data_IF_971660147817
#
_entry.id   IF_971660147817
#
_cell.length_a   1.000
_cell.length_b   1.000
_cell.length_c   1.000
_cell.angle_alpha   90.00
_cell.angle_beta   90.00
_cell.angle_gamma   90.00
#
_symmetry.space_group_name_H-M   'P 1'
#
loop_
_entity.id
_entity.type
_entity.pdbx_description
1 polymer ?
#
# COMPACT_ATOMS: atom_id res chain seq x y z
N UNK A 1 -15.30 -27.14 -7.72
CA UNK A 1 -14.11 -26.84 -8.14
C UNK A 1 -13.47 -28.02 -7.68
N UNK A 2 -12.56 -28.31 -8.80
CA UNK A 2 -11.56 -29.31 -8.52
C UNK A 2 -10.19 -29.23 -8.11
N UNK A 3 -10.01 -29.23 -6.48
CA UNK A 3 -8.62 -28.70 -6.06
C UNK A 3 -7.22 -28.74 -6.60
N UNK A 4 -7.46 -30.05 -7.21
CA UNK A 4 -6.07 -30.46 -7.77
C UNK A 4 -5.52 -29.25 -9.21
N UNK A 5 -6.31 -28.63 -9.11
CA UNK A 5 -6.02 -27.57 -10.37
C UNK A 5 -5.34 -26.20 -9.70
N UNK A 6 -5.75 -25.90 -8.19
CA UNK A 6 -4.86 -24.81 -7.52
C UNK A 6 -3.64 -25.12 -7.79
N UNK A 7 -2.81 -23.81 -8.97
CA UNK A 7 -1.34 -24.05 -8.72
C UNK A 7 -0.64 -23.01 -7.23
N UNK A 8 0.07 -23.61 -6.54
CA UNK A 8 0.24 -22.85 -5.30
C UNK A 8 1.87 -22.22 -5.84
N UNK A 9 1.81 -20.60 -6.26
CA UNK A 9 3.38 -20.16 -6.74
C UNK A 9 4.17 -19.32 -5.45
N UNK A 10 5.64 -20.13 -5.01
CA UNK A 10 6.14 -19.65 -3.97
C UNK A 10 7.73 -18.76 -4.44
N UNK A 11 7.60 -18.79 -6.01
CA UNK A 11 8.60 -18.47 -6.70
C UNK A 11 8.53 -17.59 -7.16
N UNK A 12 8.85 -16.25 -7.32
CA UNK A 12 8.49 -14.64 -8.30
C UNK A 12 9.80 -14.17 -8.89
N UNK A 13 9.45 -13.61 -10.15
CA UNK A 13 10.32 -13.37 -11.32
C UNK A 13 11.74 -12.57 -10.82
N UNK A 14 11.13 -11.41 -9.79
CA UNK A 14 12.33 -10.71 -8.42
C UNK A 14 11.87 -10.94 -6.94
N UNK A 15 13.20 -11.44 -6.46
CA UNK A 15 13.18 -10.81 -5.00
C UNK A 15 12.35 -10.45 -4.86
N UNK A 16 11.49 -9.99 -3.41
CA UNK A 16 10.92 -9.29 -2.54
C UNK A 16 11.81 -8.69 -1.05
N UNK A 17 11.84 -7.78 -0.78
CA UNK A 17 12.25 -6.95 0.12
C UNK A 17 10.99 -6.17 0.97
N UNK A 18 10.56 -6.40 2.23
CA UNK A 18 9.45 -6.13 3.25
C UNK A 18 9.97 -5.02 3.89
N UNK A 19 9.53 -3.60 3.81
CA UNK A 19 9.55 -2.43 5.07
C UNK A 19 8.55 -2.38 5.82
N UNK A 20 8.43 -3.22 7.24
CA UNK A 20 7.26 -3.71 8.08
C UNK A 20 6.48 -2.41 8.44
N UNK A 21 7.34 -1.26 9.19
CA UNK A 21 6.43 -0.36 9.15
C UNK A 21 7.59 1.01 8.77
N UNK A 22 7.20 2.49 8.18
CA UNK A 22 7.31 3.47 8.17
C UNK A 22 6.67 4.25 7.88
N UNK A 23 6.89 5.65 7.80
CA UNK A 23 5.54 6.53 8.52
C UNK A 23 6.01 7.58 7.58
N UNK A 24 5.08 8.22 6.65
CA UNK A 24 4.61 9.14 5.33
C UNK A 24 4.41 10.25 6.41
N UNK A 25 5.06 11.29 6.45
CA UNK A 25 4.56 12.90 6.81
C UNK A 25 3.61 13.85 6.25
N UNK A 26 2.38 14.00 6.33
CA UNK A 26 2.04 14.87 5.64
C UNK A 26 1.87 16.16 6.28
N UNK A 27 1.46 17.23 5.16
CA UNK A 27 1.57 18.67 5.51
C UNK A 27 0.75 19.30 6.78
N UNK A 28 0.46 18.45 7.30
CA UNK A 28 -0.40 19.13 8.77
C UNK A 28 0.20 18.27 9.84
N UNK A 29 1.57 17.60 9.83
CA UNK A 29 2.15 17.27 10.47
C UNK A 29 1.88 15.58 10.97
N UNK A 30 0.49 15.07 10.44
CA UNK A 30 0.12 13.88 10.98
C UNK A 30 1.41 12.91 10.06
N UNK A 31 1.72 11.93 10.54
CA UNK A 31 2.44 10.42 10.17
C UNK A 31 1.10 9.48 10.07
N UNK A 32 1.76 8.94 9.00
CA UNK A 32 0.72 7.61 8.04
C UNK A 32 1.55 6.74 8.40
N UNK A 33 1.28 5.90 8.98
CA UNK A 33 1.59 4.68 8.79
C UNK A 33 1.45 3.64 7.42
N UNK A 34 2.89 3.18 7.21
CA UNK A 34 2.92 2.33 5.77
C UNK A 34 3.44 0.96 6.02
N UNK A 35 3.20 0.32 5.06
CA UNK A 35 4.02 -1.55 5.19
C UNK A 35 4.29 -1.36 3.56
N UNK A 36 5.55 -1.94 3.07
CA UNK A 36 5.74 -1.41 1.66
C UNK A 36 6.43 -2.92 1.53
N UNK A 37 6.32 -3.55 0.46
CA UNK A 37 6.54 -4.35 -0.20
C UNK A 37 6.88 -4.39 -1.69
N UNK A 38 8.24 -4.57 -2.10
CA UNK A 38 9.20 -4.11 -2.77
C UNK A 38 10.16 -5.31 -3.87
N UNK A 39 10.36 -4.87 -5.02
CA UNK A 39 11.66 -6.12 -5.54
C UNK A 39 12.69 -5.65 -4.84
N UNK A 40 13.60 -6.41 -4.35
CA UNK A 40 15.30 -6.25 -3.93
C UNK A 40 15.76 -5.10 -4.18
N UNK A 41 15.72 -4.73 -5.72
CA UNK A 41 16.61 -4.05 -6.69
C UNK A 41 15.89 -3.06 -7.21
N UNK A 42 15.18 -2.62 -6.21
CA UNK A 42 13.73 -1.39 -6.83
C UNK A 42 14.93 -0.30 -6.75
N UNK A 43 15.70 0.29 -5.79
CA UNK A 43 16.55 1.10 -5.93
C UNK A 43 17.14 1.41 -7.25
N UNK A 44 17.84 0.21 -7.82
CA UNK A 44 18.75 0.25 -9.22
C UNK A 44 18.08 0.04 -10.23
N UNK A 45 16.68 -0.36 -10.27
CA UNK A 45 15.32 -0.44 -11.27
C UNK A 45 14.27 0.02 -10.77
N UNK A 46 13.83 1.52 -10.51
CA UNK A 46 12.90 1.91 -10.16
C UNK A 46 11.32 1.34 -10.65
N UNK A 47 10.25 1.18 -9.90
CA UNK A 47 9.01 -0.02 -10.34
C UNK A 47 7.99 1.35 -10.10
N UNK A 48 7.26 1.27 -11.21
CA UNK A 48 5.50 1.14 -10.59
C UNK A 48 5.05 1.21 -9.43
N UNK A 49 4.59 1.47 -8.43
CA UNK A 49 3.74 1.96 -7.08
C UNK A 49 2.42 1.11 -7.46
N UNK A 50 1.65 0.85 -5.93
CA UNK A 50 0.43 0.76 -5.96
C UNK A 50 0.22 0.64 -4.75
N UNK A 51 -0.51 1.71 -4.85
CA UNK A 51 -0.73 2.26 -2.81
C UNK A 51 -2.52 1.88 -2.97
N UNK A 52 -2.24 0.76 -1.87
CA UNK A 52 -3.77 0.83 -0.97
C UNK A 52 -4.36 1.54 0.42
N UNK A 53 -5.07 1.98 0.30
CA UNK A 53 -5.50 3.32 1.42
C UNK A 53 -6.42 2.71 1.98
N UNK A 54 -6.99 2.21 3.04
CA UNK A 54 -7.55 1.76 4.05
C UNK A 54 -7.60 1.77 5.41
N UNK A 55 -8.81 1.89 6.40
CA UNK A 55 -8.54 1.99 7.48
C UNK A 55 -8.64 0.16 8.21
N UNK A 56 -8.49 -0.75 7.39
CA UNK A 56 -8.69 -1.90 7.94
C UNK A 56 -7.49 -2.27 8.94
N UNK A 57 -6.50 -1.65 9.24
CA UNK A 57 -5.27 -1.85 10.05
C UNK A 57 -4.36 -2.92 9.47
N UNK A 58 -3.12 -2.32 9.17
CA UNK A 58 -2.22 -3.15 8.19
C UNK A 58 -1.31 -4.28 9.17
N UNK A 59 -1.04 -4.37 10.51
CA UNK A 59 -0.49 -5.08 11.36
C UNK A 59 -1.48 -6.00 11.76
N UNK A 60 -3.02 -6.31 11.88
CA UNK A 60 -3.52 -7.28 12.24
C UNK A 60 -5.07 -7.74 11.14
N UNK A 61 -5.84 -6.31 11.28
CA UNK A 61 -7.14 -6.82 11.03
C UNK A 61 -6.86 -7.51 8.93
N UNK A 62 -6.04 -6.50 8.39
CA UNK A 62 -5.65 -7.25 6.82
C UNK A 62 -4.34 -7.90 6.62
N UNK A 63 -3.40 -8.02 7.66
CA UNK A 63 -2.22 -8.51 7.82
C UNK A 63 -2.03 -10.08 6.86
N UNK A 64 -3.13 -10.89 7.11
CA UNK A 64 -2.84 -12.28 6.35
C UNK A 64 -2.96 -12.10 4.90
N UNK A 65 -3.66 -10.75 4.42
CA UNK A 65 -4.83 -11.08 3.32
C UNK A 65 -3.31 -10.36 2.50
N UNK A 66 -2.92 -9.75 3.20
CA UNK A 66 -1.91 -8.46 2.79
C UNK A 66 -0.26 -9.34 2.31
N UNK A 67 0.00 -10.26 3.38
CA UNK A 67 1.38 -11.23 3.33
C UNK A 67 0.77 -12.04 2.24
N UNK A 68 -0.38 -11.80 1.51
CA UNK A 68 -0.60 -12.82 0.26
C UNK A 68 -0.43 -12.17 -1.18
N UNK A 69 -1.00 -11.68 -0.69
CA UNK A 69 -1.13 -10.34 -2.14
C UNK A 69 -0.16 -9.47 -2.49
N UNK A 70 0.12 -8.41 -1.58
CA UNK A 70 1.48 -7.67 -2.08
C UNK A 70 2.85 -8.24 -2.36
N UNK A 71 3.18 -9.08 -1.80
CA UNK A 71 4.27 -9.81 -2.10
C UNK A 71 4.76 -10.34 -2.93
N UNK A 72 3.19 -10.68 -3.90
CA UNK A 72 2.98 -11.34 -5.66
C UNK A 72 3.13 -10.07 -6.44
N UNK A 73 2.25 -9.39 -5.83
CA UNK A 73 2.69 -7.90 -6.89
C UNK A 73 4.18 -7.37 -6.94
N UNK A 74 4.95 -7.32 -5.58
CA UNK A 74 5.69 -6.91 -5.58
C UNK A 74 6.78 -7.82 -6.36
N UNK A 75 6.99 -8.90 -6.34
CA UNK A 75 7.42 -10.12 -7.13
C UNK A 75 7.40 -10.24 -8.40
N UNK A 76 6.52 -9.21 -8.90
CA UNK A 76 6.31 -8.94 -10.44
C UNK A 76 7.21 -7.77 -10.70
N UNK A 77 7.34 -7.02 -9.95
CA UNK A 77 7.91 -5.71 -10.51
C UNK A 77 7.09 -4.41 -10.35
N UNK A 78 6.01 -4.17 -8.55
CA UNK A 78 5.89 -3.32 -8.54
C UNK A 78 6.26 -2.88 -7.29
N UNK A 79 6.18 -1.67 -6.54
CA UNK A 79 6.39 -1.40 -4.92
C UNK A 79 4.70 -0.93 -4.86
N UNK A 80 4.15 -2.20 -3.88
CA UNK A 80 3.04 -2.31 -3.14
C UNK A 80 2.94 -1.37 -1.62
N UNK A 81 2.30 -0.52 -1.57
CA UNK A 81 2.18 0.37 -0.44
C UNK A 81 1.19 0.44 0.05
N UNK A 82 0.93 -0.39 1.38
CA UNK A 82 -0.22 -0.23 2.41
C UNK A 82 0.20 0.58 3.39
N UNK A 83 -1.24 1.49 3.47
CA UNK A 83 -1.00 2.24 4.55
C UNK A 83 -2.38 2.66 5.10
N UNK A 84 -2.34 2.58 6.28
CA UNK A 84 -3.42 2.84 7.25
C UNK A 84 -3.45 4.38 7.50
N UNK A 85 -5.17 4.74 7.06
CA UNK A 85 -5.71 5.85 6.61
C UNK A 85 -5.27 6.74 8.12
N UNK A 86 -5.36 8.02 8.50
CA UNK A 86 -5.32 8.38 9.45
C UNK A 86 -6.57 8.41 10.45
N UNK A 87 -5.97 8.21 12.11
CA UNK A 87 -6.30 7.37 12.97
C UNK A 87 -7.39 6.25 12.95
N UNK A 88 -6.68 5.43 11.98
CA UNK A 88 -6.64 3.88 12.15
C UNK A 88 -5.39 3.28 12.11
N UNK A 89 -5.24 1.95 12.81
CA UNK A 89 -3.66 0.91 13.20
C UNK A 89 -3.07 1.63 13.47
N UNK A 90 -1.92 2.12 12.96
CA UNK A 90 -0.36 2.96 13.87
C UNK A 90 -0.68 4.20 13.18
N UNK A 91 -1.89 5.11 12.29
CA UNK A 91 -1.52 6.44 11.93
C UNK A 91 -1.79 7.35 12.75
N UNK A 92 -1.35 8.32 12.88
CA UNK A 92 -1.80 9.22 13.87
C UNK A 92 -3.26 9.96 13.42
N UNK A 93 -3.76 10.72 14.57
CA UNK A 93 -4.89 11.76 14.46
C UNK A 93 -5.86 10.78 14.86
N UNK A 94 -7.32 11.36 14.34
CA UNK A 94 -8.72 10.25 14.32
C UNK A 94 -9.25 10.42 13.32
N UNK A 95 -10.12 9.01 13.05
CA UNK A 95 -10.84 8.87 11.88
C UNK A 95 -12.22 9.12 12.50
N UNK A 96 -12.77 10.64 11.71
CA UNK A 96 -14.32 11.43 11.97
C UNK A 96 -15.18 10.40 11.41
N UNK A 97 -15.34 10.38 10.72
CA UNK A 97 -16.39 9.50 9.29
C UNK A 97 -15.60 8.76 7.99
N UNK A 98 -16.49 8.38 7.47
CA UNK A 98 -16.06 7.84 5.89
C UNK A 98 -16.47 8.90 5.13
N UNK A 99 -15.68 8.21 4.39
CA UNK A 99 -15.13 9.23 2.87
C UNK A 99 -15.16 10.55 2.82
N UNK A 100 -14.77 11.40 3.78
CA UNK A 100 -14.28 12.42 4.00
C UNK A 100 -13.55 13.12 2.85
N UNK A 101 -13.16 14.81 2.67
CA UNK A 101 -13.02 14.81 1.42
C UNK A 101 -11.03 14.83 2.43
N UNK A 102 -11.20 15.09 3.51
CA UNK A 102 -9.72 14.67 4.23
C UNK A 102 -8.84 13.41 4.09
N UNK A 103 -9.55 12.36 3.92
CA UNK A 103 -9.53 11.20 3.55
C UNK A 103 -8.98 11.48 2.05
N UNK A 104 -9.15 11.66 1.23
CA UNK A 104 -8.98 12.14 -0.26
C UNK A 104 -7.68 12.92 -0.29
N UNK A 105 -7.54 14.22 0.90
CA UNK A 105 -6.38 14.98 0.53
C UNK A 105 -5.04 14.10 0.88
N UNK A 106 -5.38 13.09 1.76
CA UNK A 106 -4.15 12.72 2.63
C UNK A 106 -3.76 11.37 1.30
N UNK A 107 -5.14 11.10 0.62
CA UNK A 107 -4.20 10.10 -0.11
C UNK A 107 -3.60 10.71 -1.46
N UNK A 108 -3.71 11.87 -1.63
CA UNK A 108 -3.69 12.66 -3.00
C UNK A 108 -2.14 13.10 -2.36
N UNK A 109 -1.49 13.24 -1.07
CA UNK A 109 -0.51 13.96 -0.22
C UNK A 109 0.54 12.77 -0.21
N UNK A 110 0.29 11.11 0.28
CA UNK A 110 0.51 9.80 -0.09
C UNK A 110 0.86 9.65 -1.47
N UNK A 111 0.31 9.88 -2.39
CA UNK A 111 0.83 9.62 -3.66
C UNK A 111 1.88 10.64 -4.06
N UNK A 112 1.87 11.61 -3.74
CA UNK A 112 3.06 12.73 -4.07
C UNK A 112 4.35 11.68 -3.39
N UNK A 113 4.23 11.30 -2.20
CA UNK A 113 5.10 11.11 -1.20
C UNK A 113 5.79 10.12 -1.76
N UNK A 114 5.08 9.36 -2.70
CA UNK A 114 5.29 7.85 -3.14
C UNK A 114 6.29 8.34 -4.55
N UNK A 115 5.81 9.15 -5.27
CA UNK A 115 6.65 9.69 -6.56
C UNK A 115 8.00 9.96 -6.30
N UNK A 116 8.29 10.65 -4.96
CA UNK A 116 9.79 10.86 -4.91
C UNK A 116 10.72 10.00 -4.00
N UNK A 117 9.73 8.86 -3.94
CA UNK A 117 10.60 7.94 -3.24
C UNK A 117 11.81 7.41 -4.60
N UNK A 118 12.85 6.84 -4.14
CA UNK A 118 14.08 6.44 -5.76
C UNK A 118 13.64 5.30 -5.86
N UNK A 119 12.70 4.18 -5.30
CA UNK A 119 12.67 3.04 -5.41
C UNK A 119 11.26 3.13 -6.74
N UNK A 120 10.49 4.19 -6.61
CA UNK A 120 9.60 4.40 -7.42
C UNK A 120 9.77 5.12 -8.75
N UNK A 121 9.08 4.51 -10.04
CA UNK A 121 9.38 5.01 -11.36
C UNK A 121 8.29 6.24 -11.88
N UNK A 122 7.83 6.94 -10.49
CA UNK A 122 7.02 8.01 -10.88
C UNK A 122 5.49 7.49 -11.40
N UNK A 123 5.65 6.44 -11.63
CA UNK A 123 4.50 5.86 -11.75
C UNK A 123 3.10 5.26 -10.73
N UNK A 124 2.50 5.71 -10.44
CA UNK A 124 1.37 4.85 -9.23
C UNK A 124 0.08 4.59 -9.99
N UNK A 125 -0.74 3.45 -9.09
CA UNK A 125 -1.93 3.20 -9.44
C UNK A 125 -2.37 2.52 -7.87
N UNK A 126 -3.89 2.78 -7.69
CA UNK A 126 -4.56 2.53 -6.80
C UNK A 126 -5.16 0.58 -6.61
N UNK A 127 -4.94 0.11 -5.90
CA UNK A 127 -6.05 -1.11 -5.70
C UNK A 127 -6.34 -0.99 -4.59
N UNK A 128 -7.77 -1.83 -4.78
CA UNK A 128 -8.58 -1.57 -2.92
C UNK A 128 -9.78 -2.76 -3.21
N UNK A 129 -10.48 -2.68 -1.98
CA UNK A 129 -11.81 -3.40 -2.05
C UNK A 129 -12.31 -2.76 -0.88
N UNK A 130 -13.81 -2.94 -0.94
CA UNK A 130 -14.92 -2.26 -0.23
C UNK A 130 -14.52 -0.85 0.17
N UNK A 131 -14.14 -0.71 1.30
CA UNK A 131 -13.76 1.26 1.78
C UNK A 131 -12.58 1.73 0.59
N UNK A 132 -11.61 0.58 0.05
CA UNK A 132 -10.68 1.12 -0.33
C UNK A 132 -11.15 0.62 -1.38
N UNK A 133 -11.61 0.18 -1.84
CA UNK A 133 -12.03 0.45 -3.24
C UNK A 133 -12.87 1.46 -4.03
N UNK A 134 -13.69 1.89 -2.69
CA UNK A 134 -14.85 2.73 -3.00
C UNK A 134 -13.91 4.33 -3.16
N UNK A 135 -12.75 4.63 -1.73
CA UNK A 135 -12.14 5.69 -2.06
C UNK A 135 -11.24 5.61 -3.17
N UNK A 136 -10.83 4.65 -3.53
CA UNK A 136 -9.95 4.78 -4.70
C UNK A 136 -10.62 5.16 -6.01
N UNK A 137 -11.81 4.98 -5.95
CA UNK A 137 -12.78 5.98 -7.36
C UNK A 137 -12.89 7.49 -7.10
N UNK A 138 -12.49 7.86 -5.55
CA UNK A 138 -12.91 9.50 -5.32
C UNK A 138 -11.79 10.11 -4.86
N UNK A 139 -9.99 9.08 -5.27
CA UNK A 139 -8.90 9.87 -5.37
C UNK A 139 -8.68 10.14 -6.84
#
# INVERSE_FOLDING_TARGET
MNTDDIKVIHEFPRSVQEIENTFIPLADGIQLAARIWMPEDALDNPVPAILEFLPYRKRDGTSERDALTHPYYAGHGYACVRVDMRGSGESDGILEDEYLKIEQDNALEVLDWITTQPWCSGNTGIIGISWGGFNGLQI
#
